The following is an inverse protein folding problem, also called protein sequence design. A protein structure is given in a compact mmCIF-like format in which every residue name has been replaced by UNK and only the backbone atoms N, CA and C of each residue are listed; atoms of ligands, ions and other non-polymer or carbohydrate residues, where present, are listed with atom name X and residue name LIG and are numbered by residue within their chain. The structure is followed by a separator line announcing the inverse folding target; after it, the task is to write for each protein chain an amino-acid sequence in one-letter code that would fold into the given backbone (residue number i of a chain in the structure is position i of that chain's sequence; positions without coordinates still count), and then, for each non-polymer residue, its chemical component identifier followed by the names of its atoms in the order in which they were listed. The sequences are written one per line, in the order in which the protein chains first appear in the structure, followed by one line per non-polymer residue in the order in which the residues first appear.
data_IF_374629158718
#
_entry.id   IF_374629158718
#
_cell.length_a   1.000
_cell.length_b   1.000
_cell.length_c   1.000
_cell.angle_alpha   90.00
_cell.angle_beta   90.00
_cell.angle_gamma   90.00
#
_symmetry.space_group_name_H-M   'P 1'
#
loop_
_entity.id
_entity.type
_entity.pdbx_description
1 polymer ?
#
# COMPACT_ATOMS: atom_id res chain seq x y z
N UNK A 1 24.07 56.48 -36.17
CA UNK A 1 22.81 57.17 -35.81
C UNK A 1 21.61 56.30 -34.94
N UNK A 2 21.68 57.27 -33.47
CA UNK A 2 20.71 57.48 -32.75
C UNK A 2 20.02 55.68 -32.07
N UNK A 3 20.68 55.68 -31.04
CA UNK A 3 19.99 54.78 -29.44
C UNK A 3 18.57 54.52 -29.83
N UNK A 4 17.22 53.93 -29.52
CA UNK A 4 16.49 54.30 -28.74
C UNK A 4 15.93 52.64 -28.16
N UNK A 5 15.03 52.33 -27.09
CA UNK A 5 14.47 51.37 -26.48
C UNK A 5 15.39 49.84 -26.10
N UNK A 6 15.30 49.88 -25.16
CA UNK A 6 14.58 49.78 -23.87
C UNK A 6 14.02 48.05 -23.38
N UNK A 7 14.55 47.70 -22.58
CA UNK A 7 13.96 46.69 -21.89
C UNK A 7 12.78 46.07 -21.45
N UNK A 8 12.12 44.93 -21.77
CA UNK A 8 10.80 44.42 -21.16
C UNK A 8 11.55 43.05 -21.10
N UNK A 9 12.47 42.25 -20.52
CA UNK A 9 11.74 42.10 -18.90
C UNK A 9 10.30 41.24 -19.32
N UNK A 10 10.44 39.90 -19.65
CA UNK A 10 9.94 38.85 -18.89
C UNK A 10 10.30 37.53 -19.62
N UNK A 11 11.47 36.64 -18.81
CA UNK A 11 11.99 35.69 -18.47
C UNK A 11 11.14 35.18 -17.72
N UNK A 12 9.59 34.57 -18.56
CA UNK A 12 8.84 33.51 -17.79
C UNK A 12 9.16 32.30 -17.48
N UNK A 13 10.57 32.30 -16.50
CA UNK A 13 10.25 31.03 -16.62
C UNK A 13 9.51 30.51 -15.56
N UNK A 14 8.36 29.68 -16.45
CA UNK A 14 8.14 28.35 -15.97
C UNK A 14 8.67 27.28 -15.02
N UNK A 15 8.28 27.98 -13.83
CA UNK A 15 8.36 27.18 -12.87
C UNK A 15 7.52 25.50 -12.97
N UNK A 16 8.51 25.09 -13.93
CA UNK A 16 8.23 23.38 -13.64
C UNK A 16 8.20 23.49 -12.15
N UNK A 17 7.58 23.26 -11.09
CA UNK A 17 7.69 22.24 -9.93
C UNK A 17 7.80 21.16 -10.17
N UNK A 18 8.41 20.77 -9.95
CA UNK A 18 9.01 18.87 -9.99
C UNK A 18 7.17 18.70 -8.65
N UNK A 19 6.36 18.07 -9.91
CA UNK A 19 5.54 17.34 -9.27
C UNK A 19 6.58 16.52 -8.10
N UNK A 20 6.54 16.38 -7.33
CA UNK A 20 7.27 15.19 -5.92
C UNK A 20 6.23 14.46 -6.01
N UNK A 21 5.49 13.71 -6.48
CA UNK A 21 5.29 12.54 -6.66
C UNK A 21 4.93 12.23 -4.80
N UNK A 22 4.12 12.38 -4.31
CA UNK A 22 3.82 12.00 -2.75
C UNK A 22 3.97 10.60 -3.01
N UNK A 23 4.75 9.92 -2.29
CA UNK A 23 5.11 8.47 -2.19
C UNK A 23 3.51 7.81 -1.16
N UNK A 24 2.87 7.27 -1.12
CA UNK A 24 1.65 7.15 -0.38
C UNK A 24 2.42 6.35 0.63
N UNK A 25 3.36 5.48 1.14
CA UNK A 25 4.00 5.23 1.52
C UNK A 25 5.05 5.34 1.80
N UNK A 26 5.84 5.22 3.02
CA UNK A 26 7.46 5.33 3.05
C UNK A 26 8.00 4.62 2.82
N UNK A 27 9.40 4.31 1.99
CA UNK A 27 10.19 3.48 1.41
C UNK A 27 10.67 2.92 3.13
N UNK A 28 11.07 1.41 3.11
CA UNK A 28 11.54 0.91 4.27
C UNK A 28 11.27 -0.01 4.75
N UNK A 29 11.48 -0.25 6.04
CA UNK A 29 11.07 -1.52 6.96
C UNK A 29 9.81 -1.30 7.68
N UNK A 30 9.28 -2.36 7.36
CA UNK A 30 7.35 -1.94 8.18
C UNK A 30 7.09 -2.86 9.06
N UNK A 31 7.14 -3.06 10.53
CA UNK A 31 6.72 -3.96 11.08
C UNK A 31 5.00 -3.73 11.00
N UNK A 32 4.66 -5.29 10.47
CA UNK A 32 3.14 -5.87 10.01
C UNK A 32 2.67 -6.51 11.42
N UNK A 33 2.21 -6.16 11.91
CA UNK A 33 0.78 -6.62 12.56
C UNK A 33 -1.06 -7.50 11.82
N UNK A 34 -0.69 -8.43 12.08
CA UNK A 34 -1.68 -8.62 11.46
C UNK A 34 -2.83 -9.87 11.95
N UNK A 35 -4.54 -9.68 12.28
CA UNK A 35 -5.10 -9.98 13.01
C UNK A 35 -6.34 -10.80 12.22
N UNK A 36 -6.83 -12.01 12.14
CA UNK A 36 -7.88 -12.72 11.25
C UNK A 36 -8.73 -12.53 12.41
N UNK A 37 -10.22 -12.63 11.37
CA UNK A 37 -10.96 -12.65 12.20
C UNK A 37 -12.32 -13.59 11.44
N UNK A 38 -12.24 -14.16 12.51
CA UNK A 38 -13.33 -15.77 11.15
C UNK A 38 -14.55 -15.83 12.33
N UNK A 39 -15.51 -15.51 11.69
CA UNK A 39 -17.37 -16.15 12.42
C UNK A 39 -17.08 -17.38 12.34
N UNK A 40 -17.51 -17.79 13.75
CA UNK A 40 -18.48 -19.72 13.75
C UNK A 40 -17.01 -20.06 14.20
N UNK A 41 -15.59 -19.56 14.86
CA UNK A 41 -14.64 -20.28 15.12
C UNK A 41 -14.67 -19.87 16.14
N UNK A 42 -14.33 -20.90 17.56
CA UNK A 42 -14.68 -20.90 19.00
C UNK A 42 -13.24 -20.45 20.12
N UNK A 43 -12.08 -20.49 18.76
CA UNK A 43 -10.56 -19.95 18.90
C UNK A 43 -10.05 -18.78 17.92
N UNK A 44 -9.85 -17.87 19.44
CA UNK A 44 -9.25 -16.34 18.47
C UNK A 44 -7.97 -16.91 18.35
N UNK A 45 -7.24 -16.58 16.42
CA UNK A 45 -6.66 -16.53 16.31
C UNK A 45 -5.10 -15.36 16.56
N UNK A 46 -4.08 -15.76 17.49
CA UNK A 46 -3.57 -14.50 18.21
C UNK A 46 -2.81 -14.00 16.97
N UNK A 47 -2.99 -12.60 17.24
CA UNK A 47 -2.00 -11.44 16.10
C UNK A 47 -0.85 -12.00 15.59
N UNK A 48 -0.41 -11.62 14.44
CA UNK A 48 0.74 -12.10 14.13
C UNK A 48 1.69 -11.21 13.54
N UNK A 49 2.96 -10.97 13.74
CA UNK A 49 3.52 -9.26 13.56
C UNK A 49 4.65 -10.02 12.51
N UNK A 50 5.11 -9.30 11.69
CA UNK A 50 6.30 -9.52 10.73
C UNK A 50 6.22 -8.34 10.16
N UNK A 51 8.46 -8.59 9.91
CA UNK A 51 9.12 -7.49 9.56
C UNK A 51 8.72 -7.56 8.01
N UNK A 52 8.15 -6.33 7.07
CA UNK A 52 8.24 -6.36 5.37
C UNK A 52 8.98 -5.32 4.74
N UNK A 53 10.23 -5.17 4.36
CA UNK A 53 10.93 -4.32 3.63
C UNK A 53 9.96 -4.17 2.07
N UNK A 54 9.91 -2.31 1.95
CA UNK A 54 9.31 -1.95 1.12
C UNK A 54 9.89 -1.17 0.11
N UNK A 55 10.08 -1.29 -0.83
CA UNK A 55 11.03 -0.46 -2.06
C UNK A 55 10.41 0.55 -1.86
N UNK A 56 11.42 1.15 -2.80
CA UNK A 56 11.24 2.74 -3.45
C UNK A 56 9.70 2.62 -4.07
N UNK A 57 10.11 1.64 -5.61
CA UNK A 57 9.38 1.39 -6.42
C UNK A 57 7.84 0.98 -5.82
N UNK A 58 8.12 0.17 -4.68
CA UNK A 58 6.64 -0.65 -4.07
C UNK A 58 5.90 0.84 -3.32
N UNK A 59 6.33 1.43 -2.89
CA UNK A 59 6.07 2.57 -2.26
C UNK A 59 5.70 3.90 -3.09
N UNK A 60 6.00 3.95 -4.05
CA UNK A 60 5.08 5.02 -5.46
C UNK A 60 4.42 4.27 -5.88
N UNK A 61 3.99 3.20 -5.96
CA UNK A 61 3.00 2.55 -6.78
C UNK A 61 1.82 2.04 -5.82
N UNK A 62 0.58 2.69 -6.05
CA UNK A 62 -0.23 1.59 -5.11
C UNK A 62 -0.99 0.16 -5.09
N UNK A 63 -0.25 -0.14 -6.23
CA UNK A 63 -0.40 -1.44 -6.67
C UNK A 63 0.10 -2.27 -6.09
N UNK A 64 1.61 -2.25 -5.14
CA UNK A 64 2.59 -2.51 -5.37
C UNK A 64 2.44 -2.71 -3.48
N UNK A 65 1.39 -1.78 -2.65
CA UNK A 65 1.35 -1.42 -1.19
C UNK A 65 0.24 -2.84 -1.18
N UNK A 66 -0.71 -3.04 -1.90
CA UNK A 66 -1.79 -4.20 -1.78
C UNK A 66 -1.00 -5.55 -1.31
N UNK A 67 -1.47 -6.08 -0.40
CA UNK A 67 -0.84 -7.44 0.45
C UNK A 67 -1.26 -8.70 -0.53
N UNK A 68 -0.48 -8.90 -1.84
CA UNK A 68 -0.07 -9.96 -2.60
C UNK A 68 -0.43 -11.04 -1.86
N UNK A 69 -1.36 -11.77 -0.93
CA UNK A 69 -1.86 -13.17 0.05
C UNK A 69 -0.79 -14.00 -1.53
N UNK A 70 0.34 -14.42 -1.28
CA UNK A 70 0.84 -15.82 -1.82
C UNK A 70 1.90 -15.68 -2.96
N UNK A 71 2.75 -16.85 -2.60
CA UNK A 71 3.79 -17.11 -4.06
C UNK A 71 3.47 -17.17 -4.94
N UNK A 72 2.21 -17.46 -5.42
CA UNK A 72 1.18 -17.65 -6.66
C UNK A 72 0.63 -16.61 -6.87
N UNK A 73 0.42 -15.82 -7.94
CA UNK A 73 -0.70 -15.06 -8.50
C UNK A 73 -1.75 -16.14 -9.11
N UNK A 74 -2.90 -16.74 -7.76
CA UNK A 74 -3.58 -17.85 -7.90
C UNK A 74 -4.80 -17.39 -8.54
N UNK A 75 -4.59 -16.97 -9.65
CA UNK A 75 -5.94 -16.53 -10.07
C UNK A 75 -6.89 -15.34 -9.45
N UNK A 76 -6.21 -14.66 -9.07
CA UNK A 76 -6.58 -13.74 -7.85
C UNK A 76 -6.44 -12.12 -9.31
N UNK A 77 -7.21 -12.03 -9.58
CA UNK A 77 -7.45 -10.31 -9.70
C UNK A 77 -7.82 -9.29 -9.43
N UNK A 78 -6.92 -8.20 -9.42
CA UNK A 78 -7.24 -7.32 -8.22
C UNK A 78 -7.77 -5.71 -9.07
N UNK A 79 -9.43 -5.39 -8.89
CA UNK A 79 -9.59 -4.53 -9.30
C UNK A 79 -9.91 -2.74 -8.46
N UNK A 80 -10.99 -1.88 -9.20
CA UNK A 80 -11.05 -0.99 -8.62
C UNK A 80 -10.14 -0.62 -7.82
N UNK A 81 -8.45 -0.35 -7.59
CA UNK A 81 -7.33 0.07 -6.90
C UNK A 81 -8.33 1.98 -7.42
N UNK A 82 -8.03 2.59 -6.84
CA UNK A 82 -8.40 3.34 -5.83
C UNK A 82 -7.53 4.16 -4.44
N UNK A 83 -6.99 5.37 -5.07
CA UNK A 83 -5.80 6.12 -4.32
C UNK A 83 -6.53 7.16 -4.11
N UNK A 84 -7.02 7.51 -2.29
CA UNK A 84 -7.55 8.82 -2.19
C UNK A 84 -6.41 9.33 -0.65
N UNK A 85 -5.70 10.46 -1.23
CA UNK A 85 -4.78 11.18 -0.19
C UNK A 85 -3.67 9.70 -0.30
N UNK A 86 -4.00 9.74 1.59
CA UNK A 86 -2.92 8.14 1.85
C UNK A 86 -3.41 7.27 2.20
N UNK A 87 -4.46 7.30 1.59
CA UNK A 87 -5.53 5.75 1.68
C UNK A 87 -5.66 4.67 0.28
N UNK A 88 -5.41 3.56 0.36
CA UNK A 88 -5.30 2.92 -1.19
C UNK A 88 -6.46 1.86 -0.71
N UNK A 89 -7.56 1.61 -1.68
CA UNK A 89 -8.48 1.03 -1.12
C UNK A 89 -8.58 0.24 -2.94
N UNK A 90 -8.94 -1.81 -2.67
CA UNK A 90 -8.76 -2.27 -3.86
C UNK A 90 -10.25 -3.30 -3.81
N UNK A 91 -10.29 -4.15 -4.64
CA UNK A 91 -11.16 -5.25 -4.48
C UNK A 91 -10.56 -6.63 -5.49
N UNK A 92 -10.75 -7.44 -5.03
CA UNK A 92 -9.55 -8.68 -5.31
C UNK A 92 -10.63 -9.88 -5.72
N UNK A 93 -10.41 -10.17 -6.88
CA UNK A 93 -11.33 -11.94 -7.00
C UNK A 93 -10.23 -12.94 -7.68
N UNK A 94 -10.91 -14.16 -6.93
CA UNK A 94 -9.71 -15.78 -7.14
C UNK A 94 -10.68 -15.98 -7.84
N UNK A 95 -10.51 -16.11 -9.56
CA UNK A 95 -11.58 -17.12 -9.98
C UNK A 95 -11.78 -18.92 -9.89
N UNK A 96 -10.40 -19.62 -9.68
CA UNK A 96 -10.07 -20.78 -9.13
C UNK A 96 -10.63 -21.10 -7.69
N UNK A 97 -10.71 -20.00 -7.10
CA UNK A 97 -11.09 -20.52 -5.57
C UNK A 97 -12.76 -20.12 -5.66
N UNK A 98 -13.30 -19.27 -6.57
CA UNK A 98 -14.58 -18.41 -6.09
C UNK A 98 -14.26 -17.24 -4.87
N UNK A 99 -13.17 -17.33 -4.47
CA UNK A 99 -13.31 -15.93 -3.12
C UNK A 99 -13.39 -14.39 -4.00
N UNK A 100 -13.96 -13.82 -3.50
CA UNK A 100 -14.15 -12.38 -3.68
C UNK A 100 -13.37 -11.90 -2.27
N UNK A 101 -13.24 -10.17 -2.69
CA UNK A 101 -12.47 -10.00 -1.16
C UNK A 101 -12.43 -8.04 -1.33
N UNK A 102 -12.29 -6.86 -0.20
CA UNK A 102 -11.86 -5.68 -0.31
C UNK A 102 -11.10 -5.36 0.57
N UNK A 103 -9.69 -4.83 0.46
CA UNK A 103 -9.82 -3.86 1.37
C UNK A 103 -9.45 -2.50 0.86
N UNK A 104 -8.88 -1.85 2.61
CA UNK A 104 -8.20 -0.61 2.19
C UNK A 104 -7.18 -0.70 3.04
N UNK A 105 -5.93 0.42 3.29
CA UNK A 105 -5.30 0.91 3.84
C UNK A 105 -4.99 2.02 3.95
N UNK A 106 -4.57 2.90 5.10
CA UNK A 106 -4.88 4.65 5.44
C UNK A 106 -3.33 4.31 6.19
N UNK A 107 -2.24 5.34 5.41
CA UNK A 107 -0.87 5.40 5.80
C UNK A 107 -1.17 6.63 6.73
N UNK A 108 -0.43 6.88 7.64
CA UNK A 108 -0.39 7.88 8.91
C UNK A 108 1.46 8.24 8.95
N UNK A 109 2.14 8.20 8.04
CA UNK A 109 3.49 8.43 7.92
C UNK A 109 4.36 7.56 8.74
N UNK A 110 4.74 7.19 9.80
CA UNK A 110 5.13 6.20 10.58
C UNK A 110 4.22 5.06 11.11
N UNK A 111 3.10 4.97 10.58
CA UNK A 111 2.14 4.22 11.31
C UNK A 111 1.38 3.83 9.29
N UNK A 112 0.41 2.70 9.63
CA UNK A 112 -1.01 2.38 8.68
C UNK A 112 -1.44 1.34 9.65
N UNK A 113 -3.05 1.70 8.98
CA UNK A 113 -3.91 1.09 9.46
C UNK A 113 -4.80 0.23 8.23
N UNK A 114 -4.80 -0.95 8.06
CA UNK A 114 -5.35 -2.05 6.54
C UNK A 114 -6.53 -2.99 7.56
N UNK A 115 -7.41 -2.72 6.04
CA UNK A 115 -8.51 -3.84 6.73
C UNK A 115 -8.99 -4.72 5.54
N UNK A 116 -9.17 -5.50 5.65
CA UNK A 116 -9.94 -6.57 4.09
C UNK A 116 -10.43 -7.94 4.88
N UNK A 117 -11.59 -7.81 3.73
CA UNK A 117 -12.83 -8.86 3.92
C UNK A 117 -12.36 -9.36 3.04
N UNK A 118 -12.91 -10.89 2.80
CA UNK A 118 -12.62 -11.83 2.12
C UNK A 118 -13.71 -12.71 2.22
N UNK A 119 -14.57 -12.92 1.30
CA UNK A 119 -15.74 -13.78 1.03
C UNK A 119 -15.43 -15.24 0.61
N UNK A 120 -15.64 -16.43 0.95
CA UNK A 120 -15.21 -17.87 0.37
C UNK A 120 -16.76 -18.73 0.49
N UNK A 121 -17.68 -18.63 -0.57
CA UNK A 121 -18.68 -18.95 -0.48
C UNK A 121 -19.33 -18.60 0.59
N UNK A 122 -19.86 -19.54 1.87
CA UNK A 122 -20.55 -19.10 2.77
C UNK A 122 -19.96 -18.51 4.13
N UNK A 123 -18.64 -18.83 4.08
CA UNK A 123 -17.60 -17.70 5.28
C UNK A 123 -17.11 -16.48 4.27
N UNK A 124 -17.65 -16.03 5.44
CA UNK A 124 -16.38 -14.84 5.84
C UNK A 124 -15.65 -14.52 6.33
N UNK A 125 -14.58 -13.42 6.26
CA UNK A 125 -13.48 -13.43 6.83
C UNK A 125 -13.01 -11.97 6.83
N UNK A 126 -12.23 -11.57 8.02
CA UNK A 126 -12.18 -9.93 8.14
C UNK A 126 -10.83 -10.46 8.93
N UNK A 127 -9.76 -9.25 8.28
CA UNK A 127 -8.50 -9.40 8.83
C UNK A 127 -8.14 -7.78 9.38
N UNK A 128 -7.44 -7.49 10.03
CA UNK A 128 -7.21 -5.89 10.21
C UNK A 128 -5.72 -6.50 10.49
N UNK A 129 -4.74 -4.94 9.79
CA UNK A 129 -3.45 -5.20 9.45
C UNK A 129 -3.32 -3.69 10.19
N UNK A 130 -2.15 -3.52 11.11
CA UNK A 130 -1.39 -2.69 11.33
C UNK A 130 -0.31 -2.34 11.18
N UNK A 131 0.25 -1.39 10.68
CA UNK A 131 2.03 -1.01 10.57
C UNK A 131 3.02 -0.05 11.49
N UNK A 132 3.80 -0.35 11.60
CA UNK A 132 4.87 0.67 12.22
C UNK A 132 6.29 0.82 11.57
N UNK A 133 6.49 1.82 10.96
CA UNK A 133 7.75 1.86 10.45
C UNK A 133 9.11 1.77 11.11
N UNK A 134 9.95 1.22 10.82
CA UNK A 134 11.27 0.53 11.71
C UNK A 134 12.06 1.38 10.55
N UNK A 135 12.21 2.15 9.83
CA UNK A 135 13.39 2.48 9.25
C UNK A 135 13.87 2.16 7.73
N UNK A 136 15.31 2.18 7.89
CA UNK A 136 15.69 1.89 6.20
C UNK A 136 15.68 0.25 6.39
N UNK A 137 15.69 -0.36 4.91
CA UNK A 137 15.89 -2.14 5.10
C UNK A 137 17.42 -2.18 4.86
N UNK A 138 17.55 -3.40 5.88
CA UNK A 138 18.76 -3.50 6.40
C UNK A 138 19.71 -5.09 5.57
N UNK A 139 18.57 -5.45 4.48
CA UNK A 139 19.40 -6.12 3.51
C UNK A 139 18.80 -7.57 3.62
N UNK A 140 18.80 -8.02 4.87
CA UNK A 140 18.87 -9.17 5.61
C UNK A 140 17.28 -9.75 6.03
N UNK A 141 15.83 -9.47 5.51
CA UNK A 141 14.76 -9.78 5.87
C UNK A 141 13.64 -9.94 5.10
N UNK A 142 13.91 -10.66 4.18
CA UNK A 142 12.51 -10.87 3.18
C UNK A 142 11.99 -12.27 4.05
N UNK A 143 10.65 -11.80 4.79
CA UNK A 143 9.56 -13.27 5.58
C UNK A 143 10.70 -14.00 6.92
N UNK A 144 11.23 -13.18 7.66
CA UNK A 144 11.67 -13.62 8.91
C UNK A 144 9.98 -14.22 9.81
N UNK A 145 9.20 -15.15 9.78
CA UNK A 145 8.84 -15.88 10.78
C UNK A 145 9.50 -16.09 12.17
N UNK A 146 8.80 -15.57 13.04
CA UNK A 146 9.31 -15.81 14.35
C UNK A 146 8.27 -15.97 14.80
#
# INVERSE_FOLDING_TARGET
MKLRNVVLFALVCSLALPVMAASIAKAGKWETTVQMEMPNMPVKIPPHTMAVCVTKEQAENAENLIPKTGDKRGGCTYTDVKVEGTTVSWKMACKDSGMTGSGSTTYHGDTYEGSMQMKMRDQDMSAKMTGKFLGACDGTEVNTKK
#
